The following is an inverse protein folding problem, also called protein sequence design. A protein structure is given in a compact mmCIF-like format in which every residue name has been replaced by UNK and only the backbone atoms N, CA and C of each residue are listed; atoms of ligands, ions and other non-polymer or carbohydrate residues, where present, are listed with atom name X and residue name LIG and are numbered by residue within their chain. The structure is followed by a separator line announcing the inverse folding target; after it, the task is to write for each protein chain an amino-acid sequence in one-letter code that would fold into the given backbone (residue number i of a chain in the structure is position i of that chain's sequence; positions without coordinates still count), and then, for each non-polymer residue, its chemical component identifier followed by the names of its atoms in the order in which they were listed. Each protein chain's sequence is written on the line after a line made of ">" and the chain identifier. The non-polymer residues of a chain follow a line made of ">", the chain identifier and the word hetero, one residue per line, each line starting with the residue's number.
data_IF_166947556056
#
_entry.id   IF_166947556056
#
_cell.length_a   1.000
_cell.length_b   1.000
_cell.length_c   1.000
_cell.angle_alpha   90.00
_cell.angle_beta   90.00
_cell.angle_gamma   90.00
#
_symmetry.space_group_name_H-M   'P 1'
#
loop_
_entity.id
_entity.type
_entity.pdbx_description
1 polymer ?
#
# COMPACT_ATOMS: atom_id res chain seq x y z
N UNK A 1 21.06 8.94 15.32
CA UNK A 1 21.65 9.96 14.56
C UNK A 1 20.10 10.70 13.21
N UNK A 2 20.07 12.04 13.51
CA UNK A 2 19.15 12.50 12.56
C UNK A 2 19.57 12.36 11.18
N UNK A 3 18.39 11.85 10.55
CA UNK A 3 18.18 11.69 8.96
C UNK A 3 18.11 12.98 8.56
N UNK A 4 18.91 13.34 7.66
CA UNK A 4 19.23 14.87 6.89
C UNK A 4 18.24 14.30 5.78
N UNK A 5 17.78 15.64 5.23
CA UNK A 5 17.15 15.95 4.21
C UNK A 5 17.41 14.82 2.69
N UNK A 6 18.94 15.42 2.99
CA UNK A 6 19.44 14.51 1.31
C UNK A 6 19.24 12.97 1.68
N UNK A 7 19.45 12.31 2.91
CA UNK A 7 19.29 10.84 3.14
C UNK A 7 18.02 10.29 2.83
N UNK A 8 16.63 11.57 3.28
CA UNK A 8 15.54 11.35 2.84
C UNK A 8 15.32 11.31 1.52
N UNK A 9 15.64 12.04 0.54
CA UNK A 9 15.91 12.23 -0.80
C UNK A 9 16.08 11.15 -1.85
N UNK A 10 17.33 10.50 -1.37
CA UNK A 10 18.31 9.50 -1.78
C UNK A 10 17.10 8.19 -1.23
N UNK A 11 16.83 7.97 -0.48
CA UNK A 11 15.95 6.73 -0.17
C UNK A 11 14.87 6.84 -1.03
N UNK A 12 14.19 8.05 -0.80
CA UNK A 12 13.12 8.07 -1.56
C UNK A 12 13.10 7.62 -3.35
N UNK A 13 14.10 8.29 -3.54
CA UNK A 13 14.67 8.08 -4.91
C UNK A 13 14.83 6.20 -5.40
N UNK A 14 15.84 5.98 -4.53
CA UNK A 14 15.85 4.41 -4.54
C UNK A 14 14.46 3.34 -4.14
N UNK A 15 13.74 3.90 -3.40
CA UNK A 15 12.80 3.03 -3.17
C UNK A 15 11.66 3.24 -4.70
N UNK A 16 11.63 4.46 -5.16
CA UNK A 16 10.48 4.82 -5.94
C UNK A 16 11.23 4.14 -7.51
N UNK A 17 12.87 3.72 -7.52
CA UNK A 17 13.12 3.10 -8.44
C UNK A 17 12.67 1.41 -8.77
N UNK A 18 12.80 0.95 -7.43
CA UNK A 18 12.43 -0.30 -7.35
C UNK A 18 11.09 -0.43 -7.41
N UNK A 19 10.13 0.02 -6.75
CA UNK A 19 8.89 0.06 -6.99
C UNK A 19 8.00 0.43 -7.99
N UNK A 20 8.87 1.15 -9.44
CA UNK A 20 8.13 1.06 -10.74
C UNK A 20 7.92 -0.33 -11.37
N UNK A 21 9.22 -1.63 -10.67
CA UNK A 21 8.77 -2.88 -11.61
C UNK A 21 7.58 -3.57 -10.93
N UNK A 22 7.15 -3.04 -9.86
CA UNK A 22 6.31 -3.40 -8.92
C UNK A 22 4.70 -4.08 -10.35
N UNK A 23 4.39 -5.50 -9.57
CA UNK A 23 2.82 -5.50 -10.89
C UNK A 23 1.47 -4.48 -10.60
N UNK A 24 1.92 -3.41 -9.48
CA UNK A 24 1.02 -2.60 -8.85
C UNK A 24 1.66 -1.11 -9.84
N UNK A 25 2.76 -1.12 -10.29
CA UNK A 25 2.85 0.19 -10.60
C UNK A 25 2.10 0.60 -11.81
N UNK A 26 0.91 0.31 -12.22
CA UNK A 26 -0.14 0.30 -13.36
C UNK A 26 0.85 0.90 -14.47
N UNK A 27 0.99 2.20 -15.44
CA UNK A 27 1.92 2.46 -16.07
C UNK A 27 3.01 3.48 -15.74
N UNK A 28 4.01 2.73 -14.95
CA UNK A 28 5.24 3.20 -14.57
C UNK A 28 5.03 4.76 -14.25
N UNK A 29 4.26 5.43 -14.48
CA UNK A 29 4.11 7.45 -14.54
C UNK A 29 4.77 7.80 -13.40
N UNK A 30 5.74 8.81 -13.27
CA UNK A 30 6.07 9.40 -11.82
C UNK A 30 4.71 9.61 -10.81
N UNK A 31 3.83 9.45 -11.27
CA UNK A 31 2.53 9.66 -10.75
C UNK A 31 1.73 8.17 -9.89
N UNK A 32 1.60 7.28 -10.64
CA UNK A 32 1.99 6.03 -10.16
C UNK A 32 2.80 5.35 -9.32
N UNK A 33 3.77 5.34 -9.50
CA UNK A 33 5.45 5.20 -9.09
C UNK A 33 5.13 6.05 -7.00
N UNK A 34 4.89 7.51 -7.45
CA UNK A 34 4.50 7.68 -5.96
C UNK A 34 3.47 7.03 -5.17
N UNK A 35 2.12 6.93 -6.02
CA UNK A 35 1.24 6.07 -5.51
C UNK A 35 1.46 4.76 -4.74
N UNK A 36 2.53 3.91 -5.35
CA UNK A 36 3.30 2.58 -4.87
C UNK A 36 4.16 3.12 -4.13
N UNK A 37 4.91 3.88 -4.06
CA UNK A 37 5.64 4.50 -2.96
C UNK A 37 4.93 4.66 -1.45
N UNK A 38 4.07 5.24 -1.23
CA UNK A 38 2.90 5.31 -0.23
C UNK A 38 2.05 4.60 0.37
N UNK A 39 2.12 3.34 -0.84
CA UNK A 39 1.42 1.96 0.15
C UNK A 39 2.46 1.16 0.63
N UNK A 40 2.06 0.57 2.02
CA UNK A 40 2.83 -0.64 2.54
C UNK A 40 3.41 -1.93 2.14
N UNK A 41 2.09 -2.36 1.90
CA UNK A 41 1.97 -3.54 1.53
C UNK A 41 1.23 -3.60 -0.27
N UNK A 42 1.76 -4.80 -1.09
CA UNK A 42 1.29 -4.86 -2.07
C UNK A 42 -0.13 -5.51 -2.40
N UNK A 43 -0.73 -6.23 -1.12
CA UNK A 43 -1.98 -6.88 -0.91
C UNK A 43 -3.34 -5.59 -0.83
N UNK A 44 -2.74 -4.76 -0.12
CA UNK A 44 -3.59 -3.30 -0.01
C UNK A 44 -3.33 -1.97 -0.61
N UNK A 45 -2.82 -2.37 -1.88
CA UNK A 45 -2.14 -1.43 -3.00
C UNK A 45 -2.94 -0.22 -3.72
N UNK A 46 -2.60 0.85 -4.13
CA UNK A 46 -3.87 1.49 -4.47
C UNK A 46 -4.82 1.50 -5.22
N UNK A 47 -4.53 0.45 -6.03
CA UNK A 47 -5.64 0.04 -6.97
C UNK A 47 -6.67 -0.58 -6.37
N UNK A 48 -6.23 -1.20 -5.27
CA UNK A 48 -7.48 -1.83 -4.85
C UNK A 48 -7.92 -1.21 -3.54
N UNK A 49 -6.93 -0.56 -2.63
CA UNK A 49 -7.51 -0.28 -1.66
C UNK A 49 -7.26 -0.77 -0.84
N UNK A 50 -7.47 -0.43 0.19
CA UNK A 50 -6.70 -1.37 1.27
C UNK A 50 -8.45 -2.04 1.84
N UNK A 51 -8.58 -3.58 1.41
CA UNK A 51 -10.11 -4.31 1.27
C UNK A 51 -10.71 -3.72 2.74
N UNK A 52 -9.70 -3.55 4.16
CA UNK A 52 -10.65 -3.32 5.14
C UNK A 52 -11.54 -2.22 5.27
N UNK A 53 -10.86 -0.76 4.12
CA UNK A 53 -11.01 0.37 4.39
C UNK A 53 -12.57 0.62 3.17
N UNK A 54 -12.70 -0.48 2.04
CA UNK A 54 -13.58 0.26 0.97
C UNK A 54 -14.53 -1.05 1.69
N UNK A 55 -14.73 -2.29 1.99
CA UNK A 55 -14.99 -3.21 1.79
C UNK A 55 -15.66 -3.65 3.50
N UNK A 56 -14.87 -3.08 4.21
CA UNK A 56 -15.26 -3.65 5.62
C UNK A 56 -14.98 -4.92 6.16
N UNK A 57 -15.43 -5.54 6.86
CA UNK A 57 -15.24 -6.96 7.45
C UNK A 57 -14.99 -8.00 6.29
N UNK A 58 -14.31 -8.87 6.30
CA UNK A 58 -14.42 -10.04 5.39
C UNK A 58 -15.37 -10.84 5.81
N UNK A 59 -15.70 -11.95 4.77
CA UNK A 59 -16.60 -12.71 5.18
C UNK A 59 -16.62 -14.07 6.34
N UNK A 60 -15.12 -14.27 6.75
CA UNK A 60 -14.76 -15.03 8.06
C UNK A 60 -15.03 -14.01 9.12
N UNK A 61 -14.68 -12.42 9.37
CA UNK A 61 -14.95 -12.07 10.65
C UNK A 61 -16.18 -11.56 10.87
N UNK A 62 -17.55 -11.54 9.45
CA UNK A 62 -18.73 -11.54 9.46
C UNK A 62 -19.74 -12.84 10.35
N UNK A 63 -18.79 -13.70 9.43
CA UNK A 63 -19.23 -15.40 10.26
C UNK A 63 -18.88 -15.97 11.32
N UNK A 64 -17.44 -15.09 12.58
CA UNK A 64 -17.16 -15.20 13.39
C UNK A 64 -18.22 -14.76 14.24
N UNK A 65 -18.42 -12.94 13.77
CA UNK A 65 -19.11 -12.06 14.51
C UNK A 65 -20.86 -13.04 14.78
N UNK A 66 -21.17 -13.48 13.47
CA UNK A 66 -22.84 -13.75 13.48
C UNK A 66 -23.17 -15.38 14.52
N UNK A 67 -21.58 -16.15 14.85
CA UNK A 67 -21.24 -17.09 15.72
C UNK A 67 -21.45 -16.95 17.21
N UNK A 68 -21.04 -15.27 17.28
CA UNK A 68 -20.85 -14.77 19.01
C UNK A 68 -21.94 -13.80 19.06
N UNK A 69 -23.02 -13.85 18.20
CA UNK A 69 -24.08 -12.37 18.80
C UNK A 69 -25.24 -13.52 19.26
N UNK A 70 -25.79 -14.07 20.73
CA UNK A 70 -26.65 -13.95 21.12
C UNK A 70 -27.56 -13.00 21.47
#
# INVERSE_FOLDING_TARGET
>A
MVRTRALRRHHERRLKAIRRHYNNAGSCSSTHVGMVYHTPCSCSCWMCGNQRKNHGMNRQEVRARLRYTD
#
